data_IF_721902398413
#
_entry.id   IF_721902398413
#
_cell.length_a   1.000
_cell.length_b   1.000
_cell.length_c   1.000
_cell.angle_alpha   90.00
_cell.angle_beta   90.00
_cell.angle_gamma   90.00
#
_symmetry.space_group_name_H-M   'P 1'
#
loop_
_entity.id
_entity.type
_entity.pdbx_description
1 polymer ?
#
# COMPACT_ATOMS: atom_id res chain seq x y z
N UNK A 1 10.38 -12.76 -7.23
CA UNK A 1 9.91 -12.44 -6.79
C UNK A 1 8.60 -11.83 -7.03
N UNK A 2 7.08 -12.60 -6.89
CA UNK A 2 5.79 -12.58 -7.27
C UNK A 2 5.53 -11.00 -6.83
N UNK A 3 5.51 -10.52 -5.91
CA UNK A 3 5.51 -8.99 -5.57
C UNK A 3 6.23 -8.35 -6.58
N UNK A 4 7.59 -8.33 -6.77
CA UNK A 4 7.95 -7.10 -7.71
C UNK A 4 7.68 -7.60 -8.77
N UNK A 5 7.41 -8.82 -9.60
CA UNK A 5 6.59 -8.57 -10.92
C UNK A 5 5.33 -8.23 -11.18
N UNK A 6 4.41 -7.99 -10.56
CA UNK A 6 3.01 -7.22 -9.64
C UNK A 6 3.16 -6.00 -10.35
N UNK A 7 4.21 -5.58 -9.23
CA UNK A 7 4.51 -4.07 -9.19
C UNK A 7 4.72 -4.04 -10.47
N UNK A 8 5.95 -4.42 -11.54
CA UNK A 8 5.98 -3.88 -12.38
C UNK A 8 5.34 -4.23 -13.73
N UNK A 9 4.28 -5.04 -13.96
CA UNK A 9 3.16 -5.18 -14.64
C UNK A 9 1.93 -4.51 -14.26
N UNK A 10 1.76 -3.52 -13.07
CA UNK A 10 0.81 -2.97 -12.67
C UNK A 10 1.45 -1.34 -13.54
N UNK A 11 2.24 -1.03 -12.96
CA UNK A 11 3.53 -0.01 -13.58
C UNK A 11 2.93 0.07 -14.86
N UNK A 12 3.76 -0.30 -15.67
CA UNK A 12 3.55 -0.62 -17.34
C UNK A 12 2.15 -0.87 -17.69
N UNK A 13 0.92 -1.57 -17.08
CA UNK A 13 -0.08 -0.99 -17.40
C UNK A 13 -1.04 0.50 -17.28
N UNK A 14 -0.69 0.85 -16.29
CA UNK A 14 -0.69 1.82 -15.87
C UNK A 14 -0.68 3.56 -16.83
N UNK A 15 1.00 3.23 -17.33
CA UNK A 15 1.66 3.95 -17.75
C UNK A 15 1.28 3.77 -19.57
N UNK A 16 0.57 2.68 -19.85
CA UNK A 16 -0.17 2.42 -21.48
C UNK A 16 -1.33 2.66 -21.55
N UNK A 17 -2.39 2.46 -20.20
CA UNK A 17 -3.82 3.27 -20.05
C UNK A 17 -3.59 4.77 -19.77
N UNK A 18 -2.31 5.39 -20.21
CA UNK A 18 -2.34 6.85 -19.20
C UNK A 18 -3.04 7.01 -17.87
N UNK A 19 -3.13 6.31 -16.83
CA UNK A 19 -3.11 6.26 -15.47
C UNK A 19 -1.74 6.40 -14.72
N UNK A 20 -2.40 7.36 -13.68
CA UNK A 20 -0.90 7.54 -12.73
C UNK A 20 -1.23 6.49 -11.69
N UNK A 21 0.05 6.55 -11.20
CA UNK A 21 0.44 4.87 -10.11
C UNK A 21 0.65 5.77 -8.86
N UNK A 22 -0.01 5.51 -7.47
CA UNK A 22 0.18 5.79 -6.13
C UNK A 22 1.67 4.30 -6.09
N UNK A 23 2.71 4.31 -6.18
CA UNK A 23 3.07 2.92 -5.89
C UNK A 23 3.48 3.20 -4.17
N UNK A 24 2.25 2.30 -3.97
CA UNK A 24 2.30 1.94 -2.22
C UNK A 24 3.45 1.04 -1.71
N UNK A 25 3.56 0.10 -2.42
CA UNK A 25 4.99 -0.65 -2.77
C UNK A 25 6.02 -0.23 -2.03
N UNK A 26 6.12 1.27 -2.70
CA UNK A 26 7.62 1.77 -2.45
C UNK A 26 7.76 2.77 -1.27
N UNK A 27 5.83 3.03 -0.89
CA UNK A 27 6.22 3.90 0.47
C UNK A 27 6.17 3.20 1.60
N UNK A 28 5.34 1.93 1.66
CA UNK A 28 5.86 0.95 2.76
C UNK A 28 6.48 -0.22 3.22
N UNK A 29 7.92 0.40 2.29
CA UNK A 29 9.45 -0.21 2.23
C UNK A 29 9.65 -0.49 3.83
N UNK A 30 10.09 -1.55 4.69
CA UNK A 30 10.63 -1.70 6.14
C UNK A 30 9.70 -1.91 6.45
N UNK A 31 8.17 -1.40 6.30
CA UNK A 31 6.60 -2.09 7.18
C UNK A 31 6.42 -3.40 6.77
N UNK A 32 7.08 -4.07 6.19
CA UNK A 32 6.43 -5.25 5.61
C UNK A 32 6.04 -5.89 7.04
N UNK A 33 5.41 -7.00 6.65
CA UNK A 33 4.34 -8.33 8.09
C UNK A 33 5.48 -8.72 8.70
N UNK A 34 7.01 -8.59 8.66
CA UNK A 34 8.02 -9.21 9.37
C UNK A 34 8.65 -8.14 10.10
N UNK A 35 8.23 -6.73 9.59
CA UNK A 35 9.39 -5.55 10.19
C UNK A 35 8.83 -5.07 11.84
N UNK A 36 9.93 -5.15 12.29
CA UNK A 36 9.19 -4.59 13.60
C UNK A 36 8.26 -3.77 13.88
N UNK A 37 8.20 -2.68 13.19
CA UNK A 37 7.63 -1.46 12.89
C UNK A 37 6.51 -1.60 11.50
N UNK A 38 5.30 -3.04 11.79
CA UNK A 38 5.06 -3.22 10.87
C UNK A 38 3.70 -2.63 10.35
N UNK A 39 3.45 -2.15 9.25
CA UNK A 39 2.20 -1.55 8.36
C UNK A 39 1.04 -2.61 8.26
N UNK A 40 1.29 -3.62 8.11
CA UNK A 40 0.32 -4.79 7.62
C UNK A 40 -0.02 -5.33 9.21
N UNK A 41 -1.21 -6.20 9.07
CA UNK A 41 -1.67 -7.60 10.18
C UNK A 41 -1.00 -8.29 9.59
N UNK A 42 -0.42 -8.99 10.62
CA UNK A 42 0.11 -10.63 10.59
C UNK A 42 -1.04 -11.40 10.06
N UNK A 43 -0.57 -12.79 10.37
CA UNK A 43 -1.62 -13.72 9.47
C UNK A 43 -2.90 -14.00 10.20
N UNK A 44 -2.31 -14.32 11.50
CA UNK A 44 -3.51 -14.60 12.99
C UNK A 44 -4.24 -13.35 13.36
N UNK A 45 -5.68 -14.12 12.93
CA UNK A 45 -6.65 -12.86 14.03
C UNK A 45 -6.56 -12.68 15.57
N UNK A 46 -6.17 -11.34 15.61
CA UNK A 46 -5.98 -11.02 17.33
C UNK A 46 -7.33 -11.46 18.55
N UNK A 47 -7.21 -11.90 19.34
CA UNK A 47 -8.16 -12.07 20.14
C UNK A 47 -9.39 -11.20 20.39
N UNK A 48 -10.25 -11.11 20.17
CA UNK A 48 -11.86 -10.34 20.82
C UNK A 48 -11.80 -9.24 19.63
N UNK A 49 -11.13 -9.49 18.33
CA UNK A 49 -11.46 -8.29 16.79
C UNK A 49 -12.69 -9.32 16.51
N UNK A 50 -13.87 -8.35 16.22
CA UNK A 50 -14.87 -8.79 15.35
C UNK A 50 -14.37 -9.37 14.20
N UNK A 51 -13.99 -7.78 13.00
CA UNK A 51 -13.63 -8.42 12.02
C UNK A 51 -11.56 -8.25 11.91
N UNK A 52 -10.73 -9.66 10.42
CA UNK A 52 -9.86 -9.42 10.25
C UNK A 52 -9.22 -9.46 9.21
N UNK A 53 -8.63 -8.75 8.23
CA UNK A 53 -8.06 -9.32 6.90
C UNK A 53 -6.60 -9.73 7.10
N UNK A 54 -6.21 -10.54 6.67
CA UNK A 54 -4.39 -11.33 6.84
C UNK A 54 -4.08 -10.59 5.99
N UNK A 55 -2.66 -10.12 6.21
CA UNK A 55 -2.05 -9.41 5.07
C UNK A 55 -2.18 -7.95 4.54
N UNK A 56 -3.15 -7.17 5.20
CA UNK A 56 -3.86 -6.02 4.68
C UNK A 56 -3.35 -5.05 5.68
N UNK A 57 -3.26 -3.87 5.16
CA UNK A 57 -2.79 -2.51 5.62
C UNK A 57 -3.52 -2.60 7.20
N UNK A 58 -2.66 -1.98 7.86
CA UNK A 58 -3.94 -2.15 9.69
C UNK A 58 -3.29 -0.29 9.78
N UNK A 59 -3.76 0.42 10.10
CA UNK A 59 -4.51 2.14 10.90
C UNK A 59 -2.98 2.80 10.16
N UNK A 60 -1.96 2.49 10.73
CA UNK A 60 -0.77 2.96 10.10
C UNK A 60 -0.25 3.06 8.98
N UNK A 61 -0.26 1.57 8.23
CA UNK A 61 -0.50 1.63 6.51
C UNK A 61 -1.48 2.52 6.09
N UNK A 62 -2.60 2.11 6.56
CA UNK A 62 -3.68 3.16 5.89
C UNK A 62 -3.58 4.79 5.74
N UNK A 63 -3.56 5.17 6.77
CA UNK A 63 -3.16 6.23 6.85
C UNK A 63 -1.70 7.11 6.13
N UNK A 64 -0.88 6.29 6.41
CA UNK A 64 0.31 6.84 5.06
C UNK A 64 -0.20 6.69 3.48
N UNK A 65 -0.81 5.70 3.58
CA UNK A 65 -1.49 5.40 2.00
C UNK A 65 -2.25 6.62 1.90
N UNK A 66 -3.01 7.12 2.72
CA UNK A 66 -4.09 8.08 2.37
C UNK A 66 -3.74 9.24 2.61
N UNK A 67 -2.54 9.64 3.22
CA UNK A 67 -1.71 10.73 3.07
C UNK A 67 -0.93 11.09 1.79
N UNK A 68 0.00 10.22 1.26
CA UNK A 68 0.37 10.07 0.21
C UNK A 68 -0.64 10.21 -1.37
N UNK A 69 -1.71 9.73 -0.90
CA UNK A 69 -2.43 9.83 -2.21
C UNK A 69 -3.28 11.18 -1.96
N UNK A 70 -3.23 11.65 -1.00
CA UNK A 70 -3.95 13.17 -0.63
C UNK A 70 -2.84 14.21 -1.12
N UNK A 71 -1.78 13.89 -0.77
CA UNK A 71 -0.36 14.95 -1.90
C UNK A 71 -0.46 14.65 -3.83
N UNK A 72 -1.12 13.11 -3.65
CA UNK A 72 -0.92 12.98 -5.25
C UNK A 72 -1.79 13.49 -5.90
N UNK A 73 -3.07 13.52 -5.52
CA UNK A 73 -3.97 14.72 -6.09
C UNK A 73 -4.61 15.80 -5.96
N UNK A 74 -3.36 16.72 -4.79
CA UNK A 74 -3.45 17.96 -4.64
C UNK A 74 -2.49 18.26 -5.98
N UNK A 75 -1.39 17.90 -6.43
CA UNK A 75 -0.15 18.15 -7.40
C UNK A 75 -1.06 17.79 -8.49
N UNK A 76 -1.61 16.88 -8.84
CA UNK A 76 -2.39 16.61 -9.96
C UNK A 76 -3.55 17.84 -10.54
N UNK A 77 -4.37 18.52 -9.57
CA UNK A 77 -5.34 19.71 -9.54
C UNK A 77 -4.25 21.10 -9.85
N UNK A 78 -3.16 20.69 -9.81
CA UNK A 78 -2.38 21.84 -9.45
C UNK A 78 -1.40 22.26 -10.82
N UNK A 79 -1.57 21.49 -11.58
CA UNK A 79 -1.20 21.04 -12.97
C UNK A 79 -2.58 21.35 -13.98
#
# INVERSE_FOLDING_TARGET
MIASRLAALTAKVAHDAGAEILAASSLSRGHDACAANSWMNGFIKPKGSASFAPYHPNLAGMTAVADALERMTSKSLSR
#
